data_IF_963524605293
#
_entry.id   IF_963524605293
#
_cell.length_a   1.000
_cell.length_b   1.000
_cell.length_c   1.000
_cell.angle_alpha   90.00
_cell.angle_beta   90.00
_cell.angle_gamma   90.00
#
_symmetry.space_group_name_H-M   'P 1'
#
loop_
_entity.id
_entity.type
_entity.pdbx_description
1 polymer ?
#
# COMPACT_ATOMS: atom_id res chain seq x y z
N UNK A 1 -33.00 65.93 -35.57
CA UNK A 1 -33.11 65.15 -34.25
C UNK A 1 -34.68 64.26 -34.18
N UNK A 2 -35.63 65.07 -34.85
CA UNK A 2 -36.68 64.04 -34.77
C UNK A 2 -36.71 62.91 -35.26
N UNK A 3 -36.42 62.94 -36.80
CA UNK A 3 -36.80 61.49 -37.57
C UNK A 3 -35.40 60.73 -37.20
N UNK A 4 -34.54 60.53 -36.22
CA UNK A 4 -33.98 59.70 -35.43
C UNK A 4 -34.63 58.85 -34.83
N UNK A 5 -35.43 59.83 -33.93
CA UNK A 5 -36.48 59.09 -32.47
C UNK A 5 -37.51 58.48 -33.39
N UNK A 6 -38.02 58.48 -34.22
CA UNK A 6 -39.14 58.29 -35.01
C UNK A 6 -38.63 56.83 -35.90
N UNK A 7 -37.23 56.61 -36.17
CA UNK A 7 -36.98 55.32 -37.31
C UNK A 7 -35.76 54.45 -35.91
N UNK A 8 -36.08 53.44 -35.99
CA UNK A 8 -35.57 52.73 -34.40
C UNK A 8 -34.61 52.12 -35.46
N UNK A 9 -34.00 52.21 -36.76
CA UNK A 9 -32.69 51.52 -37.43
C UNK A 9 -31.56 52.93 -37.92
N UNK A 10 -32.21 53.63 -37.60
CA UNK A 10 -31.22 55.51 -38.25
C UNK A 10 -30.96 55.53 -36.39
N UNK A 11 -31.91 55.47 -35.54
CA UNK A 11 -30.93 55.59 -33.96
C UNK A 11 -30.28 54.16 -33.48
N UNK A 12 -30.08 52.91 -34.30
CA UNK A 12 -29.25 52.25 -34.35
C UNK A 12 -28.08 52.49 -35.01
N UNK A 13 -28.33 53.29 -35.98
CA UNK A 13 -26.98 53.66 -36.93
C UNK A 13 -25.97 54.65 -36.17
N UNK A 14 -26.92 55.32 -35.73
CA UNK A 14 -25.93 56.49 -35.09
C UNK A 14 -25.47 56.27 -33.55
N UNK A 15 -26.21 55.33 -32.63
CA UNK A 15 -25.49 54.85 -31.98
C UNK A 15 -24.27 53.71 -31.91
N UNK A 16 -24.14 52.92 -33.05
CA UNK A 16 -23.19 52.05 -33.92
C UNK A 16 -22.01 52.99 -33.94
N UNK A 17 -22.38 54.42 -34.65
CA UNK A 17 -21.24 55.66 -35.09
C UNK A 17 -20.46 56.04 -34.22
N UNK A 18 -21.36 56.08 -33.19
CA UNK A 18 -21.05 57.01 -31.91
C UNK A 18 -19.89 56.16 -31.28
N UNK A 19 -20.12 54.87 -31.28
CA UNK A 19 -19.20 53.71 -30.33
C UNK A 19 -18.04 53.31 -30.94
N UNK A 20 -18.06 53.45 -32.50
CA UNK A 20 -17.42 53.42 -33.54
C UNK A 20 -16.22 54.78 -33.32
N UNK A 21 -16.61 55.72 -33.42
CA UNK A 21 -15.67 56.86 -32.91
C UNK A 21 -15.39 56.64 -31.49
N UNK A 22 -16.02 56.23 -30.50
CA UNK A 22 -15.33 56.13 -28.97
C UNK A 22 -14.05 54.89 -28.98
N UNK A 23 -14.29 53.71 -29.56
CA UNK A 23 -13.51 52.81 -29.60
C UNK A 23 -11.95 53.27 -30.70
N UNK A 24 -12.34 54.31 -32.08
CA UNK A 24 -10.92 54.67 -32.61
C UNK A 24 -10.55 55.75 -31.72
N UNK A 25 -10.72 56.62 -31.54
CA UNK A 25 -10.02 57.90 -30.25
C UNK A 25 -9.80 57.49 -28.87
N UNK A 26 -10.64 56.49 -28.76
CA UNK A 26 -10.43 55.87 -26.81
C UNK A 26 -9.85 54.48 -26.43
N UNK A 27 -10.17 53.95 -27.91
CA UNK A 27 -9.70 52.43 -28.10
C UNK A 27 -8.06 52.04 -27.71
N UNK A 28 -7.61 51.39 -26.38
CA UNK A 28 -6.26 50.75 -26.21
C UNK A 28 -6.65 49.69 -26.33
N UNK A 29 -4.87 49.20 -26.92
CA UNK A 29 -4.71 47.92 -26.81
C UNK A 29 -5.21 47.12 -25.75
N UNK A 30 -5.50 45.84 -25.50
CA UNK A 30 -5.84 44.97 -24.31
C UNK A 30 -4.43 44.64 -23.61
N UNK A 31 -4.31 45.37 -22.36
CA UNK A 31 -2.96 45.43 -21.75
C UNK A 31 -2.71 43.77 -20.76
N UNK A 32 -4.32 43.24 -20.59
CA UNK A 32 -3.75 42.19 -20.13
C UNK A 32 -3.96 40.73 -21.27
N UNK A 33 -3.13 39.45 -21.23
CA UNK A 33 -3.73 38.90 -22.03
C UNK A 33 -4.75 37.96 -21.78
N UNK A 34 -5.43 37.13 -22.64
CA UNK A 34 -6.44 35.83 -22.66
C UNK A 34 -5.15 34.80 -22.47
N UNK A 35 -5.32 34.55 -21.63
CA UNK A 35 -4.64 32.78 -21.28
C UNK A 35 -6.20 31.89 -20.88
N UNK A 36 -5.73 30.45 -21.35
CA UNK A 36 -6.38 30.08 -21.23
C UNK A 36 -6.39 29.14 -19.41
N UNK A 37 -7.44 29.49 -18.67
CA UNK A 37 -7.82 29.02 -17.49
C UNK A 37 -7.08 27.18 -17.19
N UNK A 38 -6.12 27.75 -16.47
CA UNK A 38 -5.34 26.30 -16.32
C UNK A 38 -5.79 26.08 -14.93
N UNK A 39 -6.74 25.26 -15.43
CA UNK A 39 -7.43 24.34 -13.98
C UNK A 39 -6.62 23.35 -13.27
N UNK A 40 -5.41 24.28 -12.28
CA UNK A 40 -4.69 23.93 -11.76
C UNK A 40 -5.24 22.97 -10.12
N UNK A 41 -5.06 21.39 -10.59
CA UNK A 41 -5.21 20.66 -9.42
C UNK A 41 -4.35 20.69 -8.29
N UNK A 42 -4.91 20.30 -7.23
CA UNK A 42 -3.85 20.28 -5.61
C UNK A 42 -2.83 19.27 -6.01
N UNK A 43 -2.92 18.25 -7.09
CA UNK A 43 -1.70 17.58 -7.33
C UNK A 43 -0.50 18.60 -7.84
N UNK A 44 -0.91 19.21 -8.73
CA UNK A 44 0.21 20.11 -9.86
C UNK A 44 0.79 21.08 -8.70
N UNK A 45 0.16 21.39 -7.62
CA UNK A 45 0.82 22.26 -6.55
C UNK A 45 1.67 21.31 -5.68
N UNK A 46 1.76 19.92 -5.73
CA UNK A 46 2.56 19.06 -4.56
C UNK A 46 3.74 18.42 -5.68
N UNK A 47 5.09 18.53 -5.00
CA UNK A 47 6.11 18.17 -5.72
C UNK A 47 6.16 16.63 -5.73
N UNK A 48 6.48 15.91 -6.61
CA UNK A 48 6.68 14.64 -6.72
C UNK A 48 8.36 13.87 -6.23
N UNK A 49 7.77 13.64 -5.15
CA UNK A 49 8.93 12.80 -4.42
C UNK A 49 8.75 11.57 -3.48
N UNK A 50 9.72 10.66 -3.33
CA UNK A 50 9.41 9.02 -2.74
C UNK A 50 9.85 9.63 -1.59
N UNK A 51 8.39 9.05 -0.75
CA UNK A 51 7.92 9.07 0.78
C UNK A 51 8.13 7.63 0.93
N UNK A 52 8.44 7.34 2.45
CA UNK A 52 8.01 5.85 3.21
C UNK A 52 7.04 5.89 3.68
N UNK A 53 5.56 5.35 3.18
CA UNK A 53 4.67 5.05 4.21
C UNK A 53 4.16 4.42 5.11
N UNK A 54 3.84 4.49 6.24
CA UNK A 54 3.93 3.73 7.15
C UNK A 54 2.34 3.30 7.61
N UNK A 55 1.25 2.14 8.20
CA UNK A 55 0.26 2.35 8.53
C UNK A 55 0.72 1.01 9.80
N UNK A 56 0.47 1.55 11.10
CA UNK A 56 0.28 0.75 12.39
C UNK A 56 -0.94 -0.34 12.16
N UNK A 57 -0.67 -1.53 12.88
CA UNK A 57 -2.07 -2.33 13.08
C UNK A 57 -3.39 -1.26 14.03
N UNK A 58 -3.20 -0.17 14.63
CA UNK A 58 -4.45 0.56 15.12
C UNK A 58 -5.27 0.85 13.96
N UNK A 59 -4.50 1.36 12.56
CA UNK A 59 -4.82 1.80 11.67
C UNK A 59 -4.46 3.10 11.65
N UNK A 60 -3.16 4.26 12.04
CA UNK A 60 -2.81 5.03 12.00
C UNK A 60 -1.22 4.99 10.83
N UNK A 61 -2.21 6.11 9.74
CA UNK A 61 -1.02 6.03 8.86
C UNK A 61 -0.14 7.92 8.70
N UNK A 62 0.94 7.57 8.50
CA UNK A 62 2.09 9.07 7.91
C UNK A 62 2.94 8.65 6.75
N UNK A 63 3.64 9.74 6.73
CA UNK A 63 4.46 9.71 5.37
C UNK A 63 5.50 10.27 6.58
N UNK A 64 6.69 9.45 5.65
CA UNK A 64 8.08 10.46 6.11
C UNK A 64 9.12 10.30 4.83
N UNK A 65 9.87 11.35 4.57
CA UNK A 65 10.94 11.01 3.88
C UNK A 65 11.78 10.18 3.80
N UNK A 66 12.54 9.55 2.53
CA UNK A 66 13.32 8.05 2.55
C UNK A 66 14.36 8.25 3.43
N UNK A 67 15.28 9.27 3.17
CA UNK A 67 16.64 10.09 4.05
C UNK A 67 16.44 9.93 5.31
N UNK A 68 14.97 9.26 6.54
CA UNK A 68 14.86 9.44 7.23
C UNK A 68 14.75 7.89 8.12
N UNK A 69 14.69 6.87 7.13
CA UNK A 69 15.60 5.28 6.95
C UNK A 69 16.77 5.22 6.79
N UNK A 70 17.89 5.12 7.89
CA UNK A 70 19.28 4.74 7.79
C UNK A 70 19.43 3.37 8.38
N UNK A 71 20.41 2.46 7.58
CA UNK A 71 20.33 0.79 7.46
C UNK A 71 21.17 1.22 9.14
N UNK A 72 21.32 -0.13 9.86
CA UNK A 72 21.98 0.12 11.10
C UNK A 72 23.03 -1.23 10.97
N UNK A 73 23.71 -1.01 11.35
CA UNK A 73 24.86 -2.46 11.73
C UNK A 73 24.61 -3.55 12.14
N UNK A 74 24.77 -4.78 12.10
CA UNK A 74 24.30 -5.86 13.01
C UNK A 74 24.96 -5.74 14.49
N UNK A 75 23.78 -5.50 15.57
CA UNK A 75 24.42 -5.61 17.29
C UNK A 75 24.11 -3.81 17.21
N UNK A 76 23.70 -3.25 16.21
CA UNK A 76 22.97 -1.90 16.65
C UNK A 76 22.25 -2.10 17.06
N UNK A 77 22.46 -0.31 18.34
CA UNK A 77 20.74 -0.46 19.25
C UNK A 77 20.00 0.27 17.89
N UNK A 78 18.84 -0.31 17.77
CA UNK A 78 17.93 -0.05 17.27
C UNK A 78 17.17 1.47 16.97
N UNK A 79 16.45 1.64 16.03
CA UNK A 79 16.26 3.24 15.90
C UNK A 79 14.74 2.67 16.01
N UNK A 80 13.72 4.04 16.70
CA UNK A 80 12.16 3.84 16.65
C UNK A 80 11.65 4.55 15.71
N UNK A 81 11.57 3.57 15.09
CA UNK A 81 10.53 3.87 13.87
C UNK A 81 9.40 4.78 13.97
N UNK A 82 8.74 4.22 15.30
CA UNK A 82 7.33 5.32 15.57
C UNK A 82 7.29 4.85 16.83
N UNK A 83 6.33 5.88 17.72
CA UNK A 83 6.44 6.01 19.52
C UNK A 83 4.96 5.35 18.92
N UNK A 84 5.17 4.40 19.16
CA UNK A 84 3.64 3.49 19.68
C UNK A 84 3.62 3.38 20.82
N UNK A 85 2.00 3.71 21.11
CA UNK A 85 1.33 2.81 22.74
C UNK A 85 1.62 1.57 22.80
N UNK A 86 1.58 0.92 24.14
CA UNK A 86 2.47 -0.47 24.51
C UNK A 86 1.99 -1.77 23.35
N UNK A 87 0.48 -1.21 22.77
CA UNK A 87 -0.17 -2.12 21.95
C UNK A 87 0.19 -2.04 20.45
N UNK A 88 1.05 -1.32 19.61
CA UNK A 88 0.56 -0.75 18.58
C UNK A 88 2.21 -0.88 17.99
N UNK A 89 2.02 -1.47 16.77
CA UNK A 89 2.81 -1.78 15.72
C UNK A 89 3.01 -1.32 14.73
N UNK A 90 4.38 -1.21 13.98
CA UNK A 90 4.02 -0.89 11.73
C UNK A 90 3.55 -2.17 11.71
N UNK A 91 2.44 -2.03 10.76
CA UNK A 91 2.33 -3.44 10.04
C UNK A 91 2.22 -3.08 8.88
N UNK A 92 2.06 -2.14 8.19
CA UNK A 92 2.70 -2.18 6.26
C UNK A 92 3.49 -0.70 6.43
N UNK A 93 4.77 -1.00 5.63
CA UNK A 93 5.63 0.04 5.14
C UNK A 93 5.79 -0.27 3.90
N UNK A 94 5.33 0.60 2.66
CA UNK A 94 6.25 0.57 1.68
C UNK A 94 6.43 1.87 1.35
N UNK A 95 7.75 2.27 -0.01
CA UNK A 95 7.99 2.97 -0.66
C UNK A 95 6.72 3.69 -1.41
N UNK A 96 6.66 4.75 -1.68
CA UNK A 96 5.53 5.50 -2.43
C UNK A 96 5.97 7.15 -3.20
N UNK A 97 5.63 6.98 -4.48
CA UNK A 97 5.87 8.68 -5.03
C UNK A 97 4.63 9.45 -4.04
N UNK A 98 4.88 10.68 -3.97
CA UNK A 98 3.86 11.36 -3.61
C UNK A 98 2.16 11.85 -4.72
N UNK A 99 2.60 11.44 -5.62
CA UNK A 99 1.48 11.50 -6.66
C UNK A 99 0.98 10.11 -7.19
N UNK A 100 1.65 8.72 -6.53
CA UNK A 100 0.82 7.71 -6.56
C UNK A 100 -0.36 7.10 -6.06
N UNK A 101 -0.74 6.25 -6.83
CA UNK A 101 -2.22 5.54 -5.59
C UNK A 101 -2.20 4.48 -4.90
N UNK A 102 -2.34 4.82 -3.95
CA UNK A 102 -2.11 3.63 -2.97
C UNK A 102 -3.64 3.10 -2.89
N UNK A 103 -3.45 1.71 -3.39
CA UNK A 103 -4.60 0.13 -2.98
C UNK A 103 -4.45 -0.13 -1.71
N UNK A 104 -5.40 0.11 -0.90
CA UNK A 104 -5.65 -0.58 0.78
C UNK A 104 -6.73 -1.32 0.66
N UNK A 105 -5.99 -2.59 1.04
CA UNK A 105 -7.00 -3.96 1.01
C UNK A 105 -7.05 -3.86 2.52
N UNK A 106 -8.33 -4.70 2.55
CA UNK A 106 -8.57 -4.49 4.18
C UNK A 106 -8.86 -6.17 4.30
N UNK A 107 -8.80 -6.10 5.54
CA UNK A 107 -9.19 -8.06 5.84
C UNK A 107 -10.44 -8.08 5.09
N UNK A 108 -11.53 -7.55 5.24
CA UNK A 108 -12.61 -7.69 4.87
C UNK A 108 -12.90 -8.34 3.14
N UNK A 109 -12.03 -7.87 2.50
CA UNK A 109 -11.58 -7.80 1.37
C UNK A 109 -12.43 -6.88 0.34
N UNK A 110 -12.47 -5.62 1.13
CA UNK A 110 -12.33 -4.18 0.27
C UNK A 110 -11.23 -3.64 -0.02
N UNK A 111 -11.64 -2.46 -1.19
CA UNK A 111 -10.18 -2.51 -1.48
C UNK A 111 -10.18 -0.43 -1.35
N UNK A 112 -9.88 0.43 -1.24
CA UNK A 112 -9.91 1.70 -0.58
C UNK A 112 -9.01 2.33 -1.40
N UNK A 113 -9.10 3.55 -1.84
CA UNK A 113 -7.80 4.08 -2.94
C UNK A 113 -7.79 5.42 -2.09
N UNK A 114 -6.07 6.06 -2.06
CA UNK A 114 -5.49 7.09 -1.28
C UNK A 114 -4.29 7.50 -1.82
N UNK A 115 -4.21 8.62 -2.06
CA UNK A 115 -2.99 9.41 -2.85
C UNK A 115 -2.39 9.72 -1.70
N UNK A 116 -0.96 9.49 -2.27
CA UNK A 116 -0.05 9.58 -0.80
C UNK A 116 0.09 10.73 -0.63
N UNK A 117 -0.26 11.83 -1.13
CA UNK A 117 -0.01 13.66 -0.44
C UNK A 117 -1.06 13.41 0.21
N UNK A 118 -2.42 12.56 0.59
CA UNK A 118 -3.48 13.00 1.91
C UNK A 118 -3.04 12.22 2.66
N UNK A 119 -2.06 11.50 2.91
CA UNK A 119 -1.63 10.74 4.58
C UNK A 119 -0.81 11.97 4.57
N UNK A 120 -0.67 12.40 5.99
CA UNK A 120 -0.05 13.71 6.48
C UNK A 120 1.42 12.70 6.92
N UNK A 121 2.60 14.01 6.55
CA UNK A 121 3.93 14.04 6.65
C UNK A 121 4.17 14.40 8.01
N UNK A 122 4.51 13.57 8.55
CA UNK A 122 4.94 13.33 10.21
C UNK A 122 6.18 12.94 10.98
N UNK A 123 6.79 13.64 12.15
CA UNK A 123 8.17 12.87 13.03
C UNK A 123 8.11 11.77 13.28
N UNK A 124 9.46 10.43 13.66
CA UNK A 124 9.81 9.47 13.45
C UNK A 124 8.72 8.89 14.92
N UNK A 125 8.52 10.03 16.12
CA UNK A 125 7.93 9.73 17.32
C UNK A 125 6.70 9.93 17.03
N UNK A 126 5.82 10.77 15.70
CA UNK A 126 4.69 10.92 15.69
C UNK A 126 4.10 9.41 15.19
N UNK A 127 2.49 9.41 15.86
CA UNK A 127 1.30 8.46 15.73
C UNK A 127 0.87 8.25 14.13
N UNK A 128 1.03 10.01 13.53
CA UNK A 128 0.29 9.90 12.47
C UNK A 128 -1.30 10.08 12.73
N UNK A 129 -2.17 10.11 11.42
CA UNK A 129 -3.56 9.98 11.21
C UNK A 129 -4.37 9.18 11.44
N UNK A 130 -5.40 8.94 12.14
CA UNK A 130 -6.01 7.70 11.70
C UNK A 130 -6.73 7.80 10.06
N UNK A 131 -6.37 6.38 9.64
CA UNK A 131 -7.12 6.29 8.29
C UNK A 131 -8.55 6.21 8.17
N UNK A 132 -8.92 5.71 9.33
CA UNK A 132 -10.57 6.21 9.50
C UNK A 132 -11.14 7.94 8.91
N UNK A 133 -10.19 8.81 9.22
CA UNK A 133 -10.24 9.32 8.69
C UNK A 133 -10.14 10.37 7.09
N UNK A 134 -9.56 9.39 6.86
CA UNK A 134 -8.79 9.53 5.17
C UNK A 134 -9.69 8.47 4.11
N UNK A 135 -10.21 7.19 4.69
CA UNK A 135 -11.12 6.12 4.06
C UNK A 135 -12.36 6.17 5.06
N UNK A 136 -13.35 5.94 4.46
CA UNK A 136 -14.79 4.85 5.08
C UNK A 136 -14.46 3.97 5.09
N UNK A 137 -13.57 3.49 6.55
CA UNK A 137 -13.40 1.97 7.06
C UNK A 137 -14.57 1.70 7.59
N UNK A 138 -15.30 0.51 7.97
CA UNK A 138 -16.05 0.03 9.18
C UNK A 138 -15.56 -0.19 10.23
N UNK A 139 -16.24 -0.47 11.23
CA UNK A 139 -15.80 -0.52 12.66
C UNK A 139 -14.46 -1.78 13.09
N UNK A 140 -14.91 -2.80 12.29
CA UNK A 140 -13.62 -4.18 12.73
C UNK A 140 -13.23 -4.21 10.90
N UNK A 141 -12.65 -3.68 10.40
CA UNK A 141 -12.08 -3.39 9.04
C UNK A 141 -10.65 -2.14 9.60
N UNK A 142 -9.67 -3.26 8.65
CA UNK A 142 -8.42 -3.02 8.90
C UNK A 142 -7.85 -3.48 7.64
N UNK A 143 -6.86 -2.21 7.43
CA UNK A 143 -5.70 -2.07 6.23
C UNK A 143 -4.63 -3.40 6.63
N UNK A 144 -5.14 -4.18 5.88
CA UNK A 144 -3.74 -5.66 6.04
C UNK A 144 -3.04 -5.59 4.33
N UNK A 145 -3.09 -4.85 3.31
CA UNK A 145 -2.34 -5.24 2.52
C UNK A 145 -2.09 -3.65 1.50
N UNK A 146 -1.34 -2.95 0.97
CA UNK A 146 -1.34 -1.73 0.49
C UNK A 146 -0.57 -2.17 -0.81
N UNK A 147 -0.56 -1.78 -2.14
CA UNK A 147 -0.08 -1.79 -3.10
C UNK A 147 -0.09 -0.52 -4.16
N UNK A 148 1.18 0.07 -4.34
CA UNK A 148 1.44 1.09 -5.09
C UNK A 148 1.06 1.03 -6.34
N UNK A 149 0.43 1.87 -7.01
CA UNK A 149 -0.39 2.12 -8.31
C UNK A 149 0.60 3.13 -8.63
N UNK A 150 1.31 3.13 -9.55
CA UNK A 150 1.68 4.54 -10.83
C UNK A 150 0.42 5.13 -11.74
N UNK A 151 0.10 3.74 -12.31
CA UNK A 151 -0.63 3.53 -13.22
C UNK A 151 -1.80 2.58 -13.78
N UNK A 152 -3.01 2.78 -13.75
CA UNK A 152 -4.17 1.91 -13.80
C UNK A 152 -4.18 1.24 -15.69
N UNK A 153 -3.42 1.64 -16.55
CA UNK A 153 -3.16 1.71 -17.99
C UNK A 153 -2.06 0.36 -18.00
N UNK A 154 -1.23 0.55 -17.33
CA UNK A 154 -0.14 -1.09 -17.55
C UNK A 154 -1.25 -2.35 -17.18
N UNK A 155 -0.75 -3.03 -18.31
CA UNK A 155 -1.10 -4.81 -18.25
C UNK A 155 -0.50 -4.80 -17.21
N UNK A 156 -1.65 -6.28 -16.00
CA UNK A 156 -1.29 -6.06 -15.22
C UNK A 156 -2.24 -6.67 -14.27
N UNK A 157 -2.23 -7.65 -13.20
CA UNK A 157 -3.02 -8.03 -12.04
C UNK A 157 -2.84 -7.86 -11.04
N UNK A 158 -4.01 -8.09 -10.06
CA UNK A 158 -3.81 -7.77 -8.92
C UNK A 158 -4.06 -9.64 -8.28
N UNK A 159 -3.04 -9.76 -7.48
CA UNK A 159 -3.00 -11.50 -7.11
C UNK A 159 -3.31 -11.53 -5.54
N UNK A 160 -4.16 -12.02 -5.00
CA UNK A 160 -4.90 -11.96 -3.74
C UNK A 160 -4.40 -13.39 -3.10
N UNK A 161 -4.17 -13.32 -1.92
CA UNK A 161 -4.53 -14.56 -1.05
C UNK A 161 -4.93 -14.34 0.55
N UNK A 162 -6.09 -15.19 0.67
CA UNK A 162 -7.01 -15.76 2.18
C UNK A 162 -6.43 -16.02 3.26
N UNK A 163 -6.49 -15.75 4.33
CA UNK A 163 -6.21 -16.75 5.62
C UNK A 163 -6.29 -18.46 5.10
N UNK A 164 -7.35 -18.88 4.55
CA UNK A 164 -7.64 -19.98 4.74
C UNK A 164 -7.17 -20.28 3.16
N UNK A 165 -6.58 -20.09 2.33
CA UNK A 165 -5.50 -20.40 1.38
C UNK A 165 -6.10 -20.16 -0.14
N UNK A 166 -7.13 -19.65 0.04
CA UNK A 166 -7.97 -19.03 -1.54
C UNK A 166 -7.11 -17.89 -2.29
N UNK A 167 -7.03 -18.58 -3.44
CA UNK A 167 -6.10 -17.29 -3.95
C UNK A 167 -7.04 -16.88 -5.34
N UNK A 168 -6.74 -15.62 -5.91
CA UNK A 168 -7.31 -14.70 -7.03
C UNK A 168 -6.55 -14.27 -7.47
N UNK A 169 -6.99 -13.92 -8.60
CA UNK A 169 -5.88 -13.01 -9.53
C UNK A 169 -7.28 -12.05 -10.32
N UNK A 170 -7.39 -10.73 -10.26
CA UNK A 170 -8.53 -9.87 -10.97
C UNK A 170 -7.28 -8.92 -11.65
N UNK A 171 -7.72 -8.63 -13.04
CA UNK A 171 -6.90 -7.15 -13.91
C UNK A 171 -7.26 -6.04 -12.86
N UNK A 172 -5.27 -5.37 -13.10
CA UNK A 172 -6.10 -4.25 -12.57
C UNK A 172 -6.65 -2.86 -12.95
N UNK A 173 -6.98 -2.96 -13.92
CA UNK A 173 -7.81 -2.02 -14.74
C UNK A 173 -9.12 -2.12 -14.22
N UNK A 174 -9.97 -3.32 -13.44
CA UNK A 174 -11.11 -3.31 -12.85
C UNK A 174 -10.84 -2.58 -11.60
N UNK A 175 -9.74 -1.77 -11.17
CA UNK A 175 -9.68 -1.09 -9.86
C UNK A 175 -9.15 0.45 -10.43
N UNK A 176 -9.73 0.62 -11.25
CA UNK A 176 -9.05 2.24 -12.15
C UNK A 176 -10.34 2.87 -11.47
N UNK A 177 -11.76 2.74 -11.33
CA UNK A 177 -12.79 3.85 -10.65
C UNK A 177 -12.69 3.61 -9.36
N UNK A 178 -12.06 4.90 -9.08
CA UNK A 178 -11.91 4.80 -6.96
C UNK A 178 -14.04 5.03 -6.43
N UNK A 179 -13.78 4.80 -5.36
CA UNK A 179 -15.38 4.85 -4.92
C UNK A 179 -14.68 5.42 -3.49
N UNK A 180 -15.51 6.36 -2.66
CA UNK A 180 -15.38 6.52 -1.37
C UNK A 180 -14.95 5.92 -0.34
N UNK A 181 -16.43 4.43 -0.51
CA UNK A 181 -16.91 3.50 0.29
C UNK A 181 -16.13 2.34 0.09
N UNK A 182 -15.14 2.04 -0.43
CA UNK A 182 -14.15 1.23 -1.03
C UNK A 182 -15.21 -0.08 -1.86
N UNK A 183 -14.46 -1.15 -2.27
CA UNK A 183 -15.26 -2.12 -3.57
C UNK A 183 -14.85 -3.05 -3.16
N UNK A 184 -15.59 -4.42 -2.95
CA UNK A 184 -15.55 -5.40 -3.01
C UNK A 184 -14.20 -5.80 -4.16
N UNK A 185 -13.17 -6.36 -3.56
CA UNK A 185 -12.52 -6.93 -4.42
C UNK A 185 -12.25 -8.32 -4.65
N UNK A 186 -12.55 -9.09 -3.18
CA UNK A 186 -12.89 -10.57 -2.98
C UNK A 186 -13.78 -10.75 -2.17
N UNK A 187 -14.36 -12.06 -2.67
CA UNK A 187 -15.56 -12.45 -1.77
C UNK A 187 -15.14 -12.98 -0.60
N UNK A 188 -15.24 -13.12 0.41
CA UNK A 188 -14.47 -14.07 1.43
C UNK A 188 -15.65 -15.36 2.22
N UNK A 189 -15.25 -16.04 2.23
CA UNK A 189 -16.25 -16.89 3.27
C UNK A 189 -16.37 -16.43 4.52
N UNK A 190 -17.36 -17.47 5.82
CA UNK A 190 -17.03 -16.81 6.68
C UNK A 190 -15.97 -17.23 7.65
N UNK A 191 -15.23 -16.44 8.06
CA UNK A 191 -14.26 -16.39 9.45
C UNK A 191 -13.18 -16.74 8.23
N UNK A 192 -12.99 -15.53 6.93
CA UNK A 192 -11.87 -15.74 6.37
C UNK A 192 -11.57 -13.70 5.98
N UNK A 193 -10.05 -13.79 5.94
CA UNK A 193 -9.60 -12.75 5.97
C UNK A 193 -8.68 -12.54 4.77
N UNK A 194 -8.93 -11.59 3.93
CA UNK A 194 -7.66 -11.54 3.58
C UNK A 194 -6.83 -11.07 3.78
N UNK A 195 -5.10 -11.91 3.70
CA UNK A 195 -4.08 -11.46 4.35
C UNK A 195 -3.03 -11.24 3.24
N UNK A 196 -3.05 -10.68 2.01
CA UNK A 196 -1.93 -9.90 1.52
C UNK A 196 -2.47 -9.95 0.14
N UNK A 197 -1.97 -9.39 -0.60
CA UNK A 197 -2.01 -8.96 -2.52
C UNK A 197 -0.77 -8.07 -2.71
N UNK A 198 -0.42 -8.57 -4.31
CA UNK A 198 0.67 -8.40 -5.06
C UNK A 198 0.10 -7.86 -6.41
N UNK A 199 0.40 -7.19 -7.16
CA UNK A 199 0.64 -6.86 -8.74
C UNK A 199 1.79 -7.67 -9.19
N UNK A 200 1.42 -8.19 -10.78
CA UNK A 200 1.92 -9.85 -11.26
C UNK A 200 1.22 -9.19 -12.49
N UNK A 201 2.19 -9.59 -13.64
CA UNK A 201 2.45 -9.57 -15.00
C UNK A 201 1.73 -11.20 -16.08
N UNK A 202 0.91 -11.77 -15.32
CA UNK A 202 0.84 -12.71 -15.67
C UNK A 202 1.23 -14.03 -16.00
N UNK A 203 2.57 -13.85 -15.32
CA UNK A 203 3.65 -15.20 -16.01
C UNK A 203 4.40 -15.05 -14.61
N UNK A 204 4.68 -14.46 -14.17
CA UNK A 204 5.12 -14.84 -12.38
C UNK A 204 4.86 -15.94 -11.59
N UNK A 205 5.36 -16.73 -10.50
CA UNK A 205 5.39 -17.87 -9.66
C UNK A 205 4.72 -17.24 -8.23
N UNK A 206 3.91 -17.44 -7.87
CA UNK A 206 3.23 -17.54 -6.99
C UNK A 206 3.96 -18.70 -5.49
N UNK A 207 4.32 -17.96 -4.54
CA UNK A 207 4.75 -18.64 -3.33
C UNK A 207 3.25 -18.10 -1.79
N UNK A 208 3.08 -19.21 -1.68
CA UNK A 208 2.06 -18.72 -0.33
C UNK A 208 3.04 -19.77 1.25
N UNK A 209 2.84 -19.23 1.94
CA UNK A 209 3.41 -19.78 3.39
C UNK A 209 2.20 -19.76 4.51
N UNK A 210 2.16 -20.94 4.56
CA UNK A 210 1.42 -20.79 6.66
C UNK A 210 2.21 -20.95 8.01
N UNK A 211 1.56 -20.72 8.60
CA UNK A 211 1.70 -20.87 10.03
C UNK A 211 2.50 -22.18 10.61
N UNK A 212 1.85 -22.84 9.64
CA UNK A 212 2.71 -24.38 9.83
C UNK A 212 3.88 -24.61 9.23
N UNK A 213 4.41 -23.26 8.70
CA UNK A 213 5.84 -23.91 8.16
C UNK A 213 5.96 -24.60 6.66
N UNK A 214 4.84 -24.59 6.30
CA UNK A 214 4.56 -25.51 4.58
C UNK A 214 4.52 -24.23 3.74
N UNK A 215 5.30 -24.79 2.71
CA UNK A 215 4.86 -23.53 1.37
C UNK A 215 4.27 -24.25 0.33
N UNK A 216 4.17 -23.40 -0.52
CA UNK A 216 3.20 -23.75 -2.41
C UNK A 216 3.81 -22.80 -3.34
N UNK A 217 4.52 -23.82 -4.27
CA UNK A 217 5.30 -22.34 -5.10
C UNK A 217 4.84 -22.75 -6.65
N UNK A 218 3.80 -22.13 -7.23
CA UNK A 218 3.30 -22.38 -8.32
C UNK A 218 3.22 -21.10 -9.49
N UNK A 219 2.84 -21.55 -10.62
CA UNK A 219 2.98 -20.43 -11.62
C UNK A 219 1.55 -19.88 -11.74
N UNK A 220 1.53 -18.67 -11.65
CA UNK A 220 0.27 -17.62 -11.37
C UNK A 220 -0.74 -18.36 -12.86
N UNK A 221 -0.22 -18.52 -13.92
CA UNK A 221 -1.48 -19.03 -14.90
C UNK A 221 -2.32 -20.58 -14.35
N UNK A 222 -1.77 -20.99 -13.45
CA UNK A 222 -2.84 -21.81 -13.15
C UNK A 222 -3.65 -21.34 -11.96
N UNK A 223 -4.14 -20.01 -12.39
CA UNK A 223 -4.92 -19.48 -11.65
C UNK A 223 -5.94 -18.39 -12.85
N UNK A 224 -6.73 -18.40 -13.15
CA UNK A 224 -7.53 -18.08 -14.43
C UNK A 224 -7.97 -16.18 -13.80
N UNK A 225 -7.61 -15.51 -15.04
CA UNK A 225 -8.60 -14.05 -14.09
C UNK A 225 -9.49 -13.94 -13.67
N UNK A 226 -10.06 -13.56 -12.88
CA UNK A 226 -11.55 -13.73 -12.32
C UNK A 226 -11.88 -12.19 -11.90
N UNK A 227 -13.16 -11.39 -12.23
CA UNK A 227 -13.90 -10.37 -11.75
C UNK A 227 -13.51 -10.24 -10.14
N UNK A 228 -14.16 -8.79 -9.72
CA UNK A 228 -13.92 -8.55 -8.23
C UNK A 228 -14.76 -9.26 -7.03
N UNK A 229 -15.81 -9.22 -7.99
CA UNK A 229 -17.05 -9.74 -6.87
C UNK A 229 -17.12 -11.04 -6.59
N UNK A 230 -16.58 -11.93 -6.95
CA UNK A 230 -16.25 -13.25 -6.91
C UNK A 230 -15.13 -13.79 -6.04
N UNK A 231 -15.59 -15.13 -5.47
CA UNK A 231 -14.38 -16.16 -4.76
C UNK A 231 -13.08 -16.71 -5.83
N UNK A 232 -12.52 -16.65 -5.10
CA UNK A 232 -11.17 -17.62 -5.71
C UNK A 232 -11.00 -18.18 -5.63
N UNK A 233 -9.90 -19.05 -5.51
CA UNK A 233 -9.57 -21.02 -6.10
C UNK A 233 -8.77 -20.97 -5.53
N UNK A 234 -8.93 -22.62 -4.66
CA UNK A 234 -7.97 -22.93 -3.77
C UNK A 234 -6.47 -22.89 -3.66
N UNK A 235 -5.84 -22.16 -3.26
CA UNK A 235 -4.48 -21.72 -3.33
C UNK A 235 -3.07 -23.28 -2.86
N UNK A 236 -3.50 -23.41 -1.66
CA UNK A 236 -2.71 -24.10 -0.81
C UNK A 236 -3.99 -25.25 -0.20
N UNK A 237 -3.80 -26.51 0.14
CA UNK A 237 -4.17 -27.42 0.84
C UNK A 237 -4.05 -27.22 2.54
N UNK A 238 -4.71 -26.64 3.32
CA UNK A 238 -4.33 -26.71 4.52
C UNK A 238 -5.25 -27.79 5.59
N UNK A 239 -4.86 -28.34 6.55
CA UNK A 239 -4.93 -28.35 7.42
C UNK A 239 -6.29 -28.35 8.42
N UNK A 240 -6.74 -28.48 9.45
CA UNK A 240 -8.23 -27.53 10.48
C UNK A 240 -6.56 -27.08 11.38
N UNK A 241 -7.05 -25.56 11.19
CA UNK A 241 -6.48 -24.68 12.18
C UNK A 241 -5.23 -24.23 11.53
N UNK A 242 -4.72 -24.39 10.79
CA UNK A 242 -3.96 -23.98 9.74
C UNK A 242 -4.01 -22.63 9.04
N UNK A 243 -3.88 -22.10 8.98
CA UNK A 243 -3.49 -20.47 8.11
C UNK A 243 -2.21 -19.83 7.28
N UNK A 244 -2.52 -19.26 5.82
CA UNK A 244 -1.85 -18.50 5.23
C UNK A 244 -1.52 -17.34 6.05
N UNK A 245 0.14 -17.40 5.96
CA UNK A 245 0.24 -15.98 6.87
C UNK A 245 0.73 -15.09 5.41
N UNK A 246 1.52 -15.52 4.48
CA UNK A 246 2.44 -14.42 3.11
C UNK A 246 2.01 -15.04 1.83
N UNK A 247 2.30 -14.19 1.04
CA UNK A 247 1.58 -13.79 -0.43
C UNK A 247 3.15 -13.50 -0.70
N UNK A 248 3.68 -14.21 -1.74
CA UNK A 248 5.28 -13.34 -2.23
C UNK A 248 5.02 -14.01 -3.77
N UNK A 249 5.94 -13.11 -4.30
CA UNK A 249 5.76 -12.87 -6.17
C UNK A 249 7.93 -13.11 -6.29
N UNK A 250 8.35 -14.62 -5.96
CA UNK A 250 9.86 -14.58 -5.84
C UNK A 250 10.05 -14.53 -7.43
N UNK A 251 11.26 -13.46 -7.29
CA UNK A 251 12.20 -13.92 -8.74
C UNK A 251 13.34 -15.24 -8.70
N UNK A 252 14.24 -15.18 -9.31
CA UNK A 252 14.52 -16.64 -9.55
C UNK A 252 15.95 -16.16 -8.74
N UNK A 253 16.24 -15.27 -8.14
CA UNK A 253 17.68 -14.97 -7.32
C UNK A 253 16.95 -14.32 -6.02
N UNK A 254 16.05 -14.51 -5.81
CA UNK A 254 15.11 -14.18 -4.39
C UNK A 254 15.54 -15.13 -3.73
N UNK A 255 16.20 -15.03 -1.92
CA UNK A 255 15.87 -15.50 -1.45
C UNK A 255 14.34 -15.44 -0.10
N UNK A 256 13.75 -16.70 0.19
CA UNK A 256 12.83 -16.40 1.20
C UNK A 256 13.46 -16.37 2.86
N UNK A 257 13.22 -15.35 3.59
CA UNK A 257 13.32 -15.07 5.00
C UNK A 257 12.17 -15.53 6.28
N UNK A 258 12.07 -16.36 6.47
CA UNK A 258 11.24 -16.90 7.53
C UNK A 258 11.26 -16.45 8.82
N UNK A 259 10.31 -16.66 9.70
CA UNK A 259 10.69 -16.21 11.25
C UNK A 259 9.56 -16.75 12.28
N UNK A 260 9.89 -17.21 13.28
CA UNK A 260 8.77 -18.08 14.04
C UNK A 260 8.43 -16.97 15.08
N UNK A 261 7.49 -17.68 15.86
CA UNK A 261 6.90 -16.81 16.64
C UNK A 261 8.16 -17.03 17.83
N UNK A 262 8.94 -17.52 18.20
CA UNK A 262 10.15 -17.35 19.25
C UNK A 262 11.22 -16.61 19.13
N UNK A 263 11.40 -16.26 17.43
CA UNK A 263 12.16 -15.06 17.57
C UNK A 263 13.09 -15.88 16.10
N UNK A 264 13.21 -17.69 15.96
CA UNK A 264 14.29 -17.92 15.31
C UNK A 264 14.10 -17.39 13.85
N UNK A 265 15.05 -17.46 13.01
CA UNK A 265 15.11 -16.98 11.34
C UNK A 265 15.55 -17.95 10.97
N UNK A 266 15.22 -18.18 9.59
CA UNK A 266 16.17 -18.96 8.60
C UNK A 266 15.57 -18.58 7.21
N UNK A 267 16.89 -18.18 6.45
CA UNK A 267 17.32 -18.11 5.12
C UNK A 267 17.32 -19.21 4.09
N UNK A 268 16.43 -19.58 3.13
CA UNK A 268 16.65 -20.51 2.06
C UNK A 268 16.29 -19.80 0.94
N UNK A 269 17.05 -20.54 -0.29
CA UNK A 269 17.24 -19.94 -1.31
C UNK A 269 15.59 -20.48 -2.11
N UNK A 270 15.27 -19.70 -3.56
CA UNK A 270 14.12 -19.92 -3.84
C UNK A 270 13.86 -21.55 -4.62
N UNK A 271 15.04 -21.64 -5.08
CA UNK A 271 15.52 -23.05 -5.81
C UNK A 271 15.35 -24.33 -4.33
N UNK A 272 15.15 -24.18 -3.45
CA UNK A 272 15.10 -25.08 -2.38
C UNK A 272 13.85 -25.79 -2.71
N UNK A 273 12.82 -24.41 -3.32
CA UNK A 273 11.83 -25.08 -3.04
C UNK A 273 10.87 -25.34 -4.94
N UNK A 274 10.64 -27.14 -4.56
CA UNK A 274 9.70 -27.56 -5.44
C UNK A 274 8.36 -26.52 -5.99
N UNK A 275 8.54 -26.45 -7.45
CA UNK A 275 7.38 -26.00 -8.11
C UNK A 275 6.16 -27.27 -8.28
N UNK A 276 5.16 -26.36 -7.29
CA UNK A 276 3.96 -27.03 -7.42
C UNK A 276 2.94 -26.46 -8.13
N UNK A 277 1.97 -27.66 -8.44
CA UNK A 277 0.19 -27.26 -8.99
C UNK A 277 -0.44 -26.17 -7.84
N UNK A 278 -0.95 -25.45 -7.89
CA UNK A 278 -1.88 -24.96 -6.84
C UNK A 278 -2.50 -25.56 -6.42
N UNK A 279 -3.21 -25.01 -5.14
CA UNK A 279 -3.64 -26.17 -3.84
C UNK A 279 -3.17 -27.40 -3.54
N UNK A 280 -2.09 -27.79 -3.88
CA UNK A 280 -0.93 -28.64 -3.27
C UNK A 280 -1.15 -28.33 -1.61
N UNK A 281 -0.80 -29.56 -1.10
CA UNK A 281 0.10 -29.45 0.62
C UNK A 281 1.20 -28.89 1.13
N UNK A 282 1.75 -28.32 -0.87
CA UNK A 282 2.97 -27.67 -0.36
C UNK A 282 4.90 -28.64 0.46
N UNK A 283 5.60 -28.07 0.09
CA UNK A 283 6.86 -28.74 0.89
C UNK A 283 7.05 -28.15 2.38
N UNK A 284 7.88 -28.21 3.37
CA UNK A 284 8.30 -27.39 4.38
C UNK A 284 9.56 -26.50 4.24
N UNK A 285 9.02 -25.25 4.47
CA UNK A 285 10.02 -24.25 4.32
C UNK A 285 10.59 -23.99 5.68
N UNK A 286 10.07 -24.24 6.73
CA UNK A 286 10.67 -24.12 7.96
C UNK A 286 10.18 -25.06 8.45
N UNK A 287 10.97 -26.83 9.66
CA UNK A 287 10.90 -27.17 10.30
C UNK A 287 10.37 -26.52 11.68
N UNK A 288 9.22 -26.38 12.22
CA UNK A 288 8.45 -26.30 13.16
C UNK A 288 8.60 -27.24 14.41
N UNK A 289 8.92 -26.61 15.41
CA UNK A 289 8.91 -27.65 16.96
C UNK A 289 8.33 -26.43 18.02
N UNK A 290 8.16 -27.49 19.65
CA UNK A 290 8.03 -26.37 20.46
C UNK A 290 8.92 -24.99 20.87
N UNK A 291 10.07 -25.84 20.92
CA UNK A 291 11.52 -24.60 20.56
C UNK A 291 11.03 -23.27 19.90
N UNK A 292 10.87 -23.29 18.55
CA UNK A 292 11.00 -22.39 17.63
C UNK A 292 8.88 -21.72 17.58
N UNK A 293 7.96 -22.26 18.07
CA UNK A 293 6.96 -21.73 17.96
C UNK A 293 6.15 -22.19 16.18
N UNK A 294 4.94 -21.67 16.39
CA UNK A 294 4.78 -21.13 15.06
C UNK A 294 4.83 -20.43 14.02
N UNK A 295 4.80 -20.90 12.90
CA UNK A 295 5.82 -19.56 11.68
C UNK A 295 4.74 -18.20 11.88
N UNK A 296 5.25 -17.06 12.13
CA UNK A 296 4.37 -15.90 12.10
C UNK A 296 4.36 -14.74 10.66
N UNK A 297 5.63 -14.91 10.30
CA UNK A 297 6.13 -14.31 9.10
C UNK A 297 7.29 -14.69 7.87
N UNK A 298 7.06 -14.29 7.08
CA UNK A 298 7.54 -14.80 5.50
C UNK A 298 8.04 -13.73 4.91
N UNK A 299 9.10 -13.09 4.31
CA UNK A 299 8.78 -12.59 3.48
C UNK A 299 10.33 -12.85 1.83
N UNK A 300 9.83 -11.89 0.75
CA UNK A 300 11.19 -12.63 0.15
C UNK A 300 12.39 -11.20 0.28
N UNK A 301 13.87 -11.56 0.30
CA UNK A 301 14.89 -11.25 0.26
C UNK A 301 15.82 -10.92 -0.93
N UNK A 302 16.38 -10.44 -1.07
CA UNK A 302 17.93 -10.63 -1.75
C UNK A 302 18.94 -10.15 -0.79
N UNK A 303 19.92 -10.09 -1.29
CA UNK A 303 21.61 -10.09 -0.21
C UNK A 303 22.00 -8.98 0.33
N UNK A 304 21.09 -8.16 -0.72
CA UNK A 304 21.86 -6.26 -0.58
C UNK A 304 20.51 -5.79 0.32
N UNK A 305 19.55 -6.68 0.74
CA UNK A 305 18.22 -5.95 1.24
C UNK A 305 18.48 -5.58 2.66
N UNK A 306 17.82 -4.61 3.67
CA UNK A 306 18.07 -4.34 4.99
C UNK A 306 15.94 -5.13 5.35
N UNK A 307 16.64 -5.28 6.48
CA UNK A 307 15.03 -6.01 6.44
C UNK A 307 14.52 -5.66 8.55
N UNK A 308 13.52 -4.94 7.92
CA UNK A 308 13.26 -3.87 9.95
C UNK A 308 12.22 -5.09 10.36
N UNK A 309 12.36 -5.20 11.61
CA UNK A 309 11.90 -5.96 12.49
C UNK A 309 11.25 -4.97 13.50
N UNK A 310 9.90 -5.01 13.41
CA UNK A 310 9.06 -4.40 14.54
C UNK A 310 8.64 -4.87 15.61
N UNK A 311 8.95 -4.68 16.69
CA UNK A 311 8.86 -5.53 17.73
C UNK A 311 7.79 -4.97 19.00
N UNK A 312 7.19 -5.62 19.40
CA UNK A 312 6.00 -4.98 20.27
C UNK A 312 6.76 -4.86 21.62
N UNK A 313 7.83 -5.40 22.23
CA UNK A 313 8.83 -5.05 22.77
C UNK A 313 10.18 -5.15 22.90
N UNK A 314 11.06 -4.29 23.15
CA UNK A 314 12.76 -4.30 23.19
C UNK A 314 13.04 -5.57 24.56
N UNK A 315 13.04 -6.54 24.75
CA UNK A 315 13.85 -7.01 25.56
C UNK A 315 15.30 -6.18 26.05
N UNK A 316 15.50 -5.86 27.30
CA UNK A 316 16.81 -5.43 27.57
C UNK A 316 17.87 -5.52 27.09
N UNK A 317 18.48 -4.79 26.25
CA UNK A 317 20.08 -6.10 26.13
C UNK A 317 21.04 -5.77 27.27
N UNK A 318 21.83 -7.31 27.05
CA UNK A 318 22.67 -7.89 28.20
C UNK A 318 23.14 -6.46 28.55
N UNK A 319 23.84 -5.39 27.94
CA UNK A 319 24.46 -4.34 28.25
C UNK A 319 23.34 -3.43 28.78
N UNK A 320 22.28 -3.49 28.93
CA UNK A 320 21.61 -2.77 29.86
C UNK A 320 21.56 -3.12 31.11
N UNK A 321 21.04 -4.06 31.52
CA UNK A 321 21.41 -4.99 32.57
C UNK A 321 22.80 -4.63 33.18
N UNK A 322 23.91 -4.87 32.78
CA UNK A 322 25.02 -4.06 33.55
C UNK A 322 25.27 -2.74 33.60
N UNK A 323 24.76 -1.90 33.17
CA UNK A 323 24.70 -0.49 34.04
C UNK A 323 23.48 -0.43 35.09
N UNK A 324 22.76 -0.80 35.30
CA UNK A 324 21.65 -1.22 36.82
C UNK A 324 22.41 -1.78 38.03
N UNK A 325 23.84 -2.02 38.35
CA UNK A 325 24.26 -2.20 39.42
C UNK A 325 24.95 -1.73 39.59
N UNK A 326 25.45 -0.12 39.92
CA UNK A 326 26.44 -0.03 41.04
C UNK A 326 25.63 0.04 42.10
N UNK A 327 26.43 -0.69 43.15
CA UNK A 327 25.98 -0.47 44.69
C UNK A 327 26.77 0.45 45.16
N UNK A 328 25.86 1.24 45.54
CA UNK A 328 25.83 2.59 46.48
C UNK A 328 26.53 1.72 47.80
N UNK A 329 28.26 2.12 47.72
CA UNK A 329 29.00 1.90 48.83
C UNK A 329 29.20 2.99 49.50
N UNK A 330 28.02 2.82 51.16
CA UNK A 330 28.63 4.09 52.32
C UNK A 330 29.58 5.18 52.10
#
# INVERSE_FOLDING_TARGET
MQEILEDPDKLKQVIKQELEYIREEYGDDRKSPIEERLDLTTEDLIKPEDMVVTISRLGYAKTQPLEVYQSQRRGGVGKTAASVKQEDFVEQLIVANTHDTLLCFSNLGKVYWLKVYEIPQASRVAKGRPLVNLIQLDSEERITSLLNVESFDAAGFVFMATMKGVVKKTPLEDFRLPRKNGKRAIKLDAKDELVGTKITDGKQHIMLISDAGKAVYFNEKDSRPLGRDTRGVKGIELEDEQNVISLMVPGSEDEILTVSENGFGKKSRITDFRKTKRGAKGVIAMQLSERNGKLISAVQVIDEDEVIFCLLYTSPSPRDLSTSRMPSSA
#
